data_IF_193529229343
#
_entry.id   IF_193529229343
#
_cell.length_a   1.000
_cell.length_b   1.000
_cell.length_c   1.000
_cell.angle_alpha   90.00
_cell.angle_beta   90.00
_cell.angle_gamma   90.00
#
_symmetry.space_group_name_H-M   'P 1'
#
loop_
_entity.id
_entity.type
_entity.pdbx_description
1 polymer ?
#
# COMPACT_ATOMS: atom_id res chain seq x y z
N UNK A 1 9.95 13.93 16.43
CA UNK A 1 9.98 12.22 16.20
C UNK A 1 8.30 11.59 16.49
N UNK A 2 8.15 11.05 15.57
CA UNK A 2 6.28 10.94 15.80
C UNK A 2 6.65 9.51 17.17
N UNK A 3 5.47 9.75 17.88
CA UNK A 3 5.51 8.79 18.74
C UNK A 3 4.33 8.09 18.47
N UNK A 4 3.41 8.58 17.55
CA UNK A 4 2.42 7.26 17.20
C UNK A 4 2.65 6.48 16.04
N UNK A 5 2.08 5.44 15.72
CA UNK A 5 2.46 4.51 14.58
C UNK A 5 2.00 5.16 13.22
N UNK A 6 2.68 5.56 11.89
CA UNK A 6 2.21 5.39 10.69
C UNK A 6 1.28 4.40 9.87
N UNK A 7 0.33 4.91 8.98
CA UNK A 7 -0.11 3.96 8.47
C UNK A 7 0.98 4.01 6.92
N UNK A 8 0.55 2.61 6.50
CA UNK A 8 1.29 2.17 5.39
C UNK A 8 0.61 1.79 4.37
N UNK A 9 0.51 2.79 2.81
CA UNK A 9 -0.14 2.37 2.05
C UNK A 9 0.60 2.03 0.75
N UNK A 10 0.44 0.42 0.14
CA UNK A 10 1.14 -0.50 -0.24
C UNK A 10 -0.04 -0.59 -1.65
N UNK A 11 0.37 0.20 -2.70
CA UNK A 11 -0.29 0.31 -3.92
C UNK A 11 0.85 -1.53 -4.63
N UNK A 12 -0.72 -2.39 -5.01
CA UNK A 12 -0.53 -3.72 -5.34
C UNK A 12 -1.15 -3.68 -6.98
N UNK A 13 -0.51 -4.11 -7.81
CA UNK A 13 -0.73 -4.42 -9.18
C UNK A 13 -0.14 -5.41 -10.08
N UNK A 14 -0.79 -6.02 -10.92
CA UNK A 14 -0.41 -7.14 -11.33
C UNK A 14 1.53 -6.83 -12.41
N UNK A 15 1.98 -8.10 -11.44
CA UNK A 15 3.34 -7.65 -11.56
C UNK A 15 3.92 -8.51 -13.19
N UNK A 16 2.84 -9.06 -13.90
CA UNK A 16 3.12 -9.38 -15.37
C UNK A 16 3.54 -8.04 -15.78
N UNK A 17 4.89 -8.09 -16.86
CA UNK A 17 5.46 -6.85 -18.07
C UNK A 17 4.58 -7.67 -19.25
N UNK A 18 4.30 -6.65 -19.76
CA UNK A 18 4.07 -6.65 -21.31
C UNK A 18 2.95 -6.12 -21.60
N UNK A 19 2.88 -4.68 -20.89
CA UNK A 19 1.72 -3.71 -20.88
C UNK A 19 1.09 -3.50 -19.99
N UNK A 20 0.15 -4.31 -19.09
CA UNK A 20 -0.65 -4.11 -18.11
C UNK A 20 0.02 -2.90 -16.64
N UNK A 21 0.81 -4.09 -16.48
CA UNK A 21 1.74 -3.62 -15.85
C UNK A 21 1.98 -1.52 -15.85
N UNK A 22 2.29 -1.85 -17.06
CA UNK A 22 3.15 -0.39 -17.08
C UNK A 22 2.09 0.40 -17.56
N UNK A 23 0.91 0.33 -17.99
CA UNK A 23 0.03 1.34 -17.95
C UNK A 23 -0.83 1.78 -16.82
N UNK A 24 -1.11 1.06 -16.14
CA UNK A 24 -1.61 1.15 -15.11
C UNK A 24 -0.65 1.72 -13.55
N UNK A 25 0.56 2.01 -13.91
CA UNK A 25 1.63 2.48 -12.93
C UNK A 25 1.05 3.55 -12.20
N UNK A 26 1.04 4.45 -12.99
CA UNK A 26 0.80 5.99 -12.24
C UNK A 26 -0.57 6.39 -11.91
N UNK A 27 -1.67 5.24 -12.88
CA UNK A 27 -2.65 5.28 -11.79
C UNK A 27 -2.71 4.63 -10.69
N UNK A 28 -2.00 3.58 -10.51
CA UNK A 28 -2.45 2.95 -9.30
C UNK A 28 -1.30 3.88 -8.20
N UNK A 29 -0.52 4.71 -8.24
CA UNK A 29 -0.08 5.51 -7.43
C UNK A 29 -0.22 6.39 -7.41
N UNK A 30 -1.11 6.71 -8.52
CA UNK A 30 -2.43 8.13 -7.89
C UNK A 30 -3.24 7.74 -6.98
N UNK A 31 -4.35 6.61 -6.95
CA UNK A 31 -4.91 5.96 -5.56
C UNK A 31 -4.37 6.06 -4.56
N UNK A 32 -3.26 5.26 -4.64
CA UNK A 32 -2.79 5.19 -3.22
C UNK A 32 -2.45 6.76 -2.69
N UNK A 33 -1.74 7.89 -3.32
CA UNK A 33 -1.33 9.16 -3.06
C UNK A 33 -2.44 9.37 -2.19
N UNK A 34 -4.21 9.92 -3.42
CA UNK A 34 -5.03 9.72 -2.79
C UNK A 34 -5.88 9.35 -1.67
N UNK A 35 -5.51 8.30 -1.80
CA UNK A 35 -6.02 7.48 0.07
C UNK A 35 -5.29 8.20 0.84
N UNK A 36 -4.00 7.62 1.17
CA UNK A 36 -3.14 8.58 1.86
C UNK A 36 -3.44 10.27 2.23
N UNK A 37 -4.14 11.13 1.45
CA UNK A 37 -4.56 12.37 1.75
C UNK A 37 -5.72 12.68 2.10
N UNK A 38 -6.96 11.02 1.97
CA UNK A 38 -7.89 11.37 2.30
C UNK A 38 -7.72 10.78 3.91
N UNK A 39 -6.82 9.89 4.68
CA UNK A 39 -6.47 9.50 5.76
C UNK A 39 -6.33 10.61 5.91
N UNK A 40 -5.12 11.51 6.02
CA UNK A 40 -4.83 12.26 6.51
C UNK A 40 -5.40 13.66 7.11
N UNK A 41 -6.00 13.82 5.89
CA UNK A 41 -7.10 14.87 6.08
C UNK A 41 -8.49 14.68 7.10
N UNK A 42 -9.00 13.69 7.31
CA UNK A 42 -9.81 12.96 8.11
C UNK A 42 -9.27 12.15 9.30
N UNK A 43 -8.66 11.43 9.45
CA UNK A 43 -8.06 11.13 10.34
C UNK A 43 -7.16 11.30 10.99
N UNK A 44 -6.80 11.75 12.41
CA UNK A 44 -6.37 12.17 13.64
C UNK A 44 -5.76 11.14 14.53
N UNK A 45 -4.70 11.21 14.84
CA UNK A 45 -4.01 10.69 16.15
C UNK A 45 -5.08 11.41 17.47
N UNK A 46 -4.86 10.40 18.54
CA UNK A 46 -5.50 11.47 19.90
C UNK A 46 -4.94 12.36 20.12
N UNK A 47 -3.76 12.94 19.41
CA UNK A 47 -3.61 14.28 20.25
C UNK A 47 -3.94 15.16 19.49
N UNK A 48 -5.01 15.11 18.08
CA UNK A 48 -5.04 16.21 17.75
C UNK A 48 -4.24 16.03 16.12
N UNK A 49 -3.24 15.16 15.73
CA UNK A 49 -2.60 15.62 14.45
C UNK A 49 -3.16 14.69 13.58
N UNK A 50 -2.76 14.93 12.33
CA UNK A 50 -3.56 14.12 11.51
C UNK A 50 -2.70 12.90 11.67
N UNK A 51 -2.93 11.86 11.19
CA UNK A 51 -2.55 10.63 10.63
C UNK A 51 -1.10 10.66 9.59
N UNK A 52 -0.25 10.21 9.98
CA UNK A 52 1.05 10.12 9.00
C UNK A 52 0.93 9.07 7.98
N UNK A 53 0.83 9.04 6.62
CA UNK A 53 1.29 8.41 5.85
C UNK A 53 2.15 7.63 5.39
N UNK A 54 2.73 6.36 4.97
CA UNK A 54 4.06 6.18 4.11
C UNK A 54 3.20 5.43 3.07
N UNK A 55 3.93 5.83 1.63
CA UNK A 55 3.79 4.91 0.57
C UNK A 55 4.98 4.26 0.23
N UNK A 56 4.24 3.34 -0.46
CA UNK A 56 5.59 2.70 -1.18
C UNK A 56 6.53 3.18 -1.97
N UNK A 57 7.75 2.91 -2.45
CA UNK A 57 8.12 3.69 -3.49
C UNK A 57 7.97 3.37 -4.77
N UNK A 58 7.02 2.56 -5.12
CA UNK A 58 6.49 2.13 -6.13
C UNK A 58 5.60 1.11 -6.01
N UNK A 59 5.19 0.60 -7.21
CA UNK A 59 3.47 -0.47 -6.97
C UNK A 59 4.57 -2.07 -6.69
N UNK A 60 3.75 -2.62 -5.98
CA UNK A 60 4.02 -3.82 -5.39
C UNK A 60 3.07 -4.86 -6.93
N UNK A 61 4.46 -5.65 -7.59
CA UNK A 61 3.71 -6.95 -8.42
C UNK A 61 4.55 -7.97 -8.37
N UNK A 62 5.52 -8.03 -7.24
CA UNK A 62 6.62 -8.80 -7.41
C UNK A 62 6.88 -8.88 -5.79
N UNK A 63 7.18 -10.59 -5.74
CA UNK A 63 7.74 -10.54 -4.11
C UNK A 63 8.56 -9.97 -3.73
N UNK A 64 9.96 -9.96 -4.44
CA UNK A 64 10.85 -8.65 -3.84
C UNK A 64 10.65 -7.05 -4.20
N UNK A 65 9.53 -6.76 -4.74
CA UNK A 65 8.75 -5.29 -4.53
C UNK A 65 7.89 -5.65 -2.86
N UNK A 66 7.60 -6.16 -2.71
CA UNK A 66 6.67 -6.57 -1.19
C UNK A 66 7.45 -7.07 -0.19
N UNK A 67 8.56 -7.53 -0.39
CA UNK A 67 10.13 -7.47 0.45
C UNK A 67 10.44 -6.37 0.83
N UNK A 68 11.01 -5.35 -0.21
CA UNK A 68 11.22 -4.56 -0.28
C UNK A 68 10.07 -3.06 0.33
N UNK A 69 9.00 -3.30 0.05
CA UNK A 69 8.18 -2.31 1.15
C UNK A 69 8.13 -2.72 2.06
N UNK A 70 7.81 -4.05 2.82
CA UNK A 70 7.68 -4.49 3.93
C UNK A 70 9.01 -3.64 5.01
N UNK A 71 10.18 -3.76 4.14
CA UNK A 71 11.69 -3.20 4.79
C UNK A 71 11.55 -1.88 5.12
N UNK A 72 10.82 -1.03 3.71
CA UNK A 72 10.43 0.66 4.10
C UNK A 72 9.96 0.91 5.28
N UNK A 73 8.54 0.13 5.46
CA UNK A 73 7.53 0.20 6.40
C UNK A 73 7.81 0.22 7.39
N UNK A 74 8.86 -0.95 8.37
CA UNK A 74 9.66 -1.14 9.30
C UNK A 74 10.46 -0.34 9.61
N UNK A 75 11.39 0.56 8.99
CA UNK A 75 12.11 1.35 9.18
C UNK A 75 11.89 2.62 9.55
N UNK A 76 10.17 3.16 8.69
CA UNK A 76 9.29 4.31 8.77
C UNK A 76 8.99 4.37 9.96
N UNK A 77 8.05 3.04 10.91
CA UNK A 77 7.74 3.08 12.15
C UNK A 77 6.37 2.93 11.93
N UNK A 78 5.94 2.18 10.68
CA UNK A 78 4.48 1.85 10.27
C UNK A 78 3.61 0.63 11.20
N UNK A 79 2.61 1.04 11.88
CA UNK A 79 1.62 0.38 12.65
C UNK A 79 0.71 -0.49 12.23
N UNK A 80 0.39 0.08 10.81
CA UNK A 80 -1.05 -1.05 10.41
C UNK A 80 -0.68 -0.61 8.96
N UNK A 81 -1.13 -1.45 7.97
CA UNK A 81 -1.55 -1.17 6.32
C UNK A 81 -2.11 -1.02 5.85
N UNK A 82 -2.53 -0.10 4.81
CA UNK A 82 -3.69 -0.36 3.86
C UNK A 82 -3.20 -0.41 2.23
N UNK A 83 -3.54 -1.82 1.67
CA UNK A 83 -3.39 -2.21 0.47
C UNK A 83 -4.42 -1.35 -0.83
N UNK A 84 -3.79 -0.81 -1.62
CA UNK A 84 -5.20 -0.20 -2.46
C UNK A 84 -4.67 -0.93 -3.66
N UNK A 85 -5.22 -1.70 -4.35
CA UNK A 85 -5.50 -2.73 -5.69
C UNK A 85 -6.45 -1.90 -6.84
N UNK A 86 -5.74 -1.38 -7.83
CA UNK A 86 -6.73 -0.79 -9.04
C UNK A 86 -6.54 -1.89 -10.37
N UNK A 87 -6.13 -3.11 -10.22
CA UNK A 87 -6.67 -4.37 -10.57
C UNK A 87 -6.04 -5.76 -9.95
N UNK A 88 -6.44 -6.69 -10.80
CA UNK A 88 -5.91 -8.06 -10.06
C UNK A 88 -4.51 -7.76 -9.75
N UNK A 89 -4.06 -8.75 -8.68
CA UNK A 89 -2.60 -9.33 -8.17
C UNK A 89 -2.76 -10.44 -7.56
N UNK A 90 -1.73 -11.19 -7.76
CA UNK A 90 -1.49 -12.33 -6.66
C UNK A 90 -1.35 -12.09 -5.43
N UNK A 91 -1.69 -13.11 -4.79
CA UNK A 91 -1.94 -13.35 -2.96
C UNK A 91 -1.04 -13.18 -2.40
N UNK A 92 0.37 -12.89 -2.56
CA UNK A 92 1.44 -13.12 -1.95
C UNK A 92 1.44 -11.21 -2.29
N UNK A 93 1.42 -10.49 -3.27
CA UNK A 93 1.68 -9.38 -3.00
C UNK A 93 0.35 -8.58 -1.91
N UNK A 94 -0.91 -9.03 -1.96
CA UNK A 94 -1.77 -8.33 -0.57
C UNK A 94 -2.03 -9.00 0.63
N UNK A 95 -0.69 -9.28 0.98
CA UNK A 95 -0.24 -10.06 2.32
C UNK A 95 -0.62 -11.22 2.61
N UNK A 96 -1.79 -11.66 1.97
CA UNK A 96 -2.41 -12.92 2.49
C UNK A 96 -2.24 -14.01 1.34
N UNK A 97 -1.32 -15.53 2.03
CA UNK A 97 -1.63 -16.51 1.32
C UNK A 97 -2.55 -17.19 1.13
N UNK A 98 -3.16 -17.10 1.82
CA UNK A 98 -4.07 -17.77 1.52
C UNK A 98 -5.24 -18.14 0.76
N UNK A 99 -5.01 -19.73 -0.29
CA UNK A 99 -6.00 -19.72 -1.36
C UNK A 99 -7.23 -19.51 -1.13
N UNK A 100 -7.77 -19.51 0.00
CA UNK A 100 -9.42 -19.37 0.32
C UNK A 100 -9.29 -17.83 0.79
N UNK A 101 -8.65 -16.68 0.46
CA UNK A 101 -8.54 -15.55 0.74
C UNK A 101 -9.65 -14.62 -0.40
N UNK A 102 -10.49 -13.70 0.32
CA UNK A 102 -12.08 -13.64 -1.17
C UNK A 102 -11.33 -12.54 -1.91
N UNK A 103 -11.39 -12.51 -3.11
CA UNK A 103 -10.68 -11.97 -4.43
C UNK A 103 -11.50 -10.37 -4.29
N UNK A 104 -12.30 -10.19 -3.83
CA UNK A 104 -13.11 -8.96 -3.64
C UNK A 104 -12.97 -8.18 -2.40
N UNK A 105 -11.94 -8.58 -1.61
CA UNK A 105 -11.57 -7.53 -0.57
C UNK A 105 -11.02 -6.71 -0.97
N UNK A 106 -11.19 -5.50 0.06
CA UNK A 106 -10.38 -3.92 -0.72
C UNK A 106 -9.25 -3.66 0.45
#
# INVERSE_FOLDING_TARGET
MNKYPKIGIRPTIDGRQGGVRESLEDKTMSLARAVADLISSHVKYSDGTPVECVIADGTIGRVGESAACAGKFEREGVGATITVTSCWCYGSETKDKNPYWPKTRV
#
